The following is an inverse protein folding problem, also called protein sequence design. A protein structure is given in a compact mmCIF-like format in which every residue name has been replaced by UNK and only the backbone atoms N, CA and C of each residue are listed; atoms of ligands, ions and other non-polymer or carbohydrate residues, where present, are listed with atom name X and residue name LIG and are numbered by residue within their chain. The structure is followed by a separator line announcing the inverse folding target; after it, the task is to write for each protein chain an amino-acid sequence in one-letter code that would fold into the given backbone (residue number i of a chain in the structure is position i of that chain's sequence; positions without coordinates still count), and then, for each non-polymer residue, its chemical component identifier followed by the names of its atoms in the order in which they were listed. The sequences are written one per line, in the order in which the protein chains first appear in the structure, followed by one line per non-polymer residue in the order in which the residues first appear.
data_IF_660891997264
#
_entry.id   IF_660891997264
#
_cell.length_a   1.000
_cell.length_b   1.000
_cell.length_c   1.000
_cell.angle_alpha   90.00
_cell.angle_beta   90.00
_cell.angle_gamma   90.00
#
_symmetry.space_group_name_H-M   'P 1'
#
loop_
_entity.id
_entity.type
_entity.pdbx_description
1 polymer ?
#
# COMPACT_ATOMS: atom_id res chain seq x y z
N UNK A 1 17.08 -21.44 4.09
CA UNK A 1 16.59 -20.42 3.46
C UNK A 1 14.98 -20.18 4.47
N UNK A 2 14.61 -18.95 4.57
CA UNK A 2 13.73 -18.70 5.66
C UNK A 2 12.24 -18.95 4.59
N UNK A 3 11.26 -19.53 5.04
CA UNK A 3 9.92 -19.82 4.15
C UNK A 3 9.49 -18.42 4.01
N UNK A 4 8.59 -18.68 2.93
CA UNK A 4 8.04 -17.51 1.95
C UNK A 4 6.86 -16.96 3.30
N UNK A 5 5.96 -17.76 3.71
CA UNK A 5 5.09 -17.15 5.14
C UNK A 5 5.80 -16.71 6.02
N UNK A 6 7.12 -16.67 6.24
CA UNK A 6 7.71 -16.68 7.68
C UNK A 6 8.18 -15.13 7.15
N UNK A 7 8.55 -14.69 5.86
CA UNK A 7 9.16 -13.87 5.05
C UNK A 7 8.33 -12.44 5.26
N UNK A 8 7.25 -12.99 4.92
CA UNK A 8 5.54 -11.98 4.59
C UNK A 8 5.21 -11.98 6.10
N UNK A 9 5.19 -12.91 7.12
CA UNK A 9 5.03 -12.25 8.37
C UNK A 9 5.45 -11.68 8.57
N UNK A 10 7.31 -11.33 8.73
CA UNK A 10 8.63 -10.54 9.53
C UNK A 10 8.37 -9.01 8.35
N UNK A 11 8.01 -8.71 7.32
CA UNK A 11 7.90 -7.74 6.44
C UNK A 11 6.48 -6.99 6.95
N UNK A 12 5.48 -7.96 7.18
CA UNK A 12 4.48 -6.93 7.90
C UNK A 12 4.53 -6.98 8.93
N UNK A 13 4.91 -7.68 10.12
CA UNK A 13 5.10 -7.12 11.47
C UNK A 13 6.02 -5.68 11.46
N UNK A 14 7.32 -5.92 10.53
CA UNK A 14 8.02 -4.93 10.59
C UNK A 14 7.47 -3.48 10.17
N UNK A 15 6.06 -3.32 8.74
CA UNK A 15 5.70 -2.65 8.78
C UNK A 15 4.02 -1.71 9.64
N UNK A 16 4.22 -3.19 10.27
CA UNK A 16 3.09 -2.00 11.68
C UNK A 16 3.62 -1.83 12.66
N UNK A 17 4.91 -2.48 13.14
CA UNK A 17 5.68 -1.83 13.92
C UNK A 17 6.22 -0.60 14.02
N UNK A 18 6.44 -0.10 12.49
CA UNK A 18 6.60 1.06 11.94
C UNK A 18 5.43 2.39 11.97
N UNK A 19 4.47 1.69 11.66
CA UNK A 19 3.13 2.01 10.71
C UNK A 19 2.03 2.56 11.81
N UNK A 20 1.62 1.52 12.73
CA UNK A 20 0.61 1.51 13.43
C UNK A 20 -0.49 2.38 14.05
N UNK A 21 0.56 2.91 14.87
CA UNK A 21 -0.05 4.19 15.68
C UNK A 21 0.20 5.33 14.66
N UNK A 22 0.59 5.37 14.29
CA UNK A 22 1.19 6.96 13.29
C UNK A 22 -0.31 7.14 12.44
N UNK A 23 -0.58 8.70 12.56
CA UNK A 23 -1.67 9.21 12.01
C UNK A 23 -1.28 9.12 10.49
N UNK A 24 -2.61 9.48 9.70
CA UNK A 24 -2.05 9.53 8.37
C UNK A 24 -1.68 11.31 8.04
N UNK A 25 -0.63 11.53 7.93
CA UNK A 25 -0.39 13.01 8.08
C UNK A 25 0.75 13.10 5.97
N UNK A 26 0.59 14.14 5.92
CA UNK A 26 1.34 14.12 4.44
C UNK A 26 2.95 15.01 5.10
N UNK A 27 2.54 15.50 5.87
CA UNK A 27 3.85 16.73 6.15
C UNK A 27 4.95 15.63 7.01
N UNK A 28 4.55 14.39 8.10
CA UNK A 28 5.50 13.39 8.29
C UNK A 28 5.74 12.76 7.46
N UNK A 29 5.29 12.50 6.18
CA UNK A 29 5.98 11.12 5.01
C UNK A 29 5.00 9.75 5.59
N UNK A 30 3.89 10.37 6.08
CA UNK A 30 3.21 9.06 7.17
C UNK A 30 2.05 8.98 6.16
N UNK A 31 1.90 8.11 4.83
CA UNK A 31 0.56 7.37 4.01
C UNK A 31 0.45 6.18 3.62
N UNK A 32 -0.19 5.84 2.66
CA UNK A 32 -0.42 4.69 2.58
C UNK A 32 0.81 4.13 1.36
N UNK A 33 0.98 5.37 0.64
CA UNK A 33 2.22 5.00 -0.30
C UNK A 33 3.88 5.11 0.20
N UNK A 34 3.60 5.66 1.38
CA UNK A 34 4.78 5.84 2.07
C UNK A 34 5.04 4.24 2.77
N UNK A 35 4.07 4.01 3.24
CA UNK A 35 4.04 2.70 4.02
C UNK A 35 4.09 1.39 2.98
N UNK A 36 3.40 1.20 1.72
CA UNK A 36 3.69 0.34 0.66
C UNK A 36 5.31 0.34 0.29
N UNK A 37 5.75 0.96 -0.15
CA UNK A 37 7.02 1.68 -0.59
C UNK A 37 7.91 0.71 0.42
N UNK A 38 7.91 0.91 1.93
CA UNK A 38 8.39 0.64 3.09
C UNK A 38 7.87 -1.14 2.78
N UNK A 39 6.68 -1.74 2.99
CA UNK A 39 6.69 -2.92 2.97
C UNK A 39 7.45 -3.41 1.63
N UNK A 40 7.56 -3.16 0.83
CA UNK A 40 8.05 -3.35 -0.17
C UNK A 40 9.58 -3.77 -0.58
N UNK A 41 10.15 -2.90 0.19
CA UNK A 41 11.61 -2.97 0.91
C UNK A 41 12.20 -4.09 1.98
N UNK A 42 11.03 -3.99 2.61
CA UNK A 42 11.09 -5.59 3.47
C UNK A 42 10.50 -6.53 2.57
N UNK A 43 9.98 -6.55 1.97
CA UNK A 43 9.88 -7.72 1.37
C UNK A 43 10.92 -8.03 -0.02
N UNK A 44 12.09 -7.06 0.03
CA UNK A 44 13.06 -7.21 -0.67
C UNK A 44 13.32 -6.20 -1.96
N UNK A 45 11.90 -6.45 -2.54
CA UNK A 45 11.67 -5.27 -3.93
C UNK A 45 12.32 -3.76 -3.79
N UNK A 46 13.11 -3.53 -5.06
CA UNK A 46 13.81 -2.05 -5.09
C UNK A 46 12.51 -1.18 -5.58
N UNK A 47 11.44 -0.40 -5.38
CA UNK A 47 10.43 0.65 -5.95
C UNK A 47 11.65 1.58 -6.33
N UNK A 48 11.08 2.14 -7.07
CA UNK A 48 11.86 3.81 -7.92
C UNK A 48 11.54 4.52 -6.73
N UNK A 49 12.78 5.63 -6.60
CA UNK A 49 12.96 6.88 -5.89
C UNK A 49 11.42 7.28 -5.71
N UNK A 50 10.79 7.61 -4.93
CA UNK A 50 9.73 8.51 -4.72
C UNK A 50 9.66 9.90 -4.30
N UNK A 51 8.78 10.89 -4.95
CA UNK A 51 9.35 12.23 -5.12
C UNK A 51 8.48 13.04 -3.72
N UNK A 52 9.12 13.82 -3.75
CA UNK A 52 8.37 14.15 -2.05
C UNK A 52 6.76 14.95 -2.38
N UNK A 53 6.25 13.84 -1.40
CA UNK A 53 4.60 14.15 -1.41
C UNK A 53 4.24 14.66 -0.62
N UNK A 54 3.93 16.30 -0.12
CA UNK A 54 3.52 16.19 1.19
C UNK A 54 2.04 16.79 1.18
N UNK A 55 1.15 16.42 0.13
CA UNK A 55 -0.88 16.76 -0.82
C UNK A 55 -1.68 15.57 -1.35
N UNK A 56 -2.07 15.46 -1.37
CA UNK A 56 -3.26 14.77 -2.02
C UNK A 56 -2.73 15.54 -3.24
N UNK A 57 -3.16 16.55 -3.93
CA UNK A 57 -2.67 17.20 -4.74
C UNK A 57 -1.49 17.00 -5.88
N UNK A 58 -0.51 16.76 -4.48
CA UNK A 58 1.22 16.93 -4.64
C UNK A 58 1.15 15.46 -5.43
N UNK A 59 0.37 14.74 -4.93
CA UNK A 59 0.35 13.06 -4.86
C UNK A 59 -0.13 12.15 -6.59
N UNK A 60 -1.68 13.40 -6.59
CA UNK A 60 -2.24 13.31 -8.28
C UNK A 60 -0.97 13.98 -9.26
N UNK A 61 -0.62 15.11 -8.73
CA UNK A 61 1.06 15.22 -10.01
C UNK A 61 2.03 14.50 -10.16
N UNK A 62 2.24 13.71 -9.31
CA UNK A 62 2.86 12.66 -9.64
C UNK A 62 2.96 11.86 -9.82
N UNK A 63 1.54 11.13 -9.71
CA UNK A 63 1.02 10.26 -10.46
C UNK A 63 1.15 10.37 -12.35
N UNK A 64 0.98 11.76 -12.45
CA UNK A 64 0.35 12.31 -13.87
C UNK A 64 2.02 12.58 -14.57
N UNK A 65 2.61 12.87 -13.62
CA UNK A 65 4.65 13.32 -14.08
C UNK A 65 4.98 11.97 -14.56
N UNK A 66 4.97 11.06 -13.78
CA UNK A 66 4.88 9.62 -14.60
C UNK A 66 4.20 8.92 -15.49
N UNK A 67 3.25 9.67 -15.69
CA UNK A 67 2.24 9.27 -16.58
C UNK A 67 1.45 7.78 -16.22
N UNK A 68 1.48 7.47 -14.96
CA UNK A 68 -0.03 6.64 -14.59
C UNK A 68 -1.44 7.52 -14.43
N UNK A 69 -2.18 6.98 -15.09
CA UNK A 69 -3.46 7.55 -14.68
C UNK A 69 -4.14 7.26 -13.14
N UNK A 70 -3.74 6.81 -12.37
CA UNK A 70 -4.30 6.04 -11.38
C UNK A 70 -2.77 5.60 -10.10
N UNK A 71 -3.41 5.15 -9.40
CA UNK A 71 -3.03 4.54 -8.32
C UNK A 71 -2.61 2.50 -8.45
N UNK A 72 -3.59 2.03 -8.98
CA UNK A 72 -3.38 0.95 -9.76
C UNK A 72 -2.20 0.64 -11.43
N UNK A 73 -2.49 1.54 -11.76
CA UNK A 73 -1.53 1.95 -13.06
C UNK A 73 -0.06 1.76 -11.95
N UNK A 74 0.46 3.01 -11.44
CA UNK A 74 1.52 2.83 -10.35
C UNK A 74 1.84 1.67 -10.11
N UNK A 75 0.94 0.81 -9.19
CA UNK A 75 1.33 -0.34 -8.44
C UNK A 75 1.52 -1.46 -10.34
N UNK A 76 1.11 -1.46 -11.00
CA UNK A 76 1.45 -2.54 -12.05
C UNK A 76 2.70 -2.14 -12.83
N UNK A 77 3.26 -0.58 -12.81
CA UNK A 77 4.31 -0.42 -13.42
C UNK A 77 5.73 -0.33 -12.27
N UNK A 78 5.34 -0.73 -10.85
CA UNK A 78 6.21 -1.13 -10.20
C UNK A 78 6.40 -2.54 -9.23
N UNK A 79 5.45 -3.44 -10.11
CA UNK A 79 5.28 -4.50 -10.01
C UNK A 79 5.11 -5.04 -10.97
N UNK A 80 5.28 -5.51 -12.32
CA UNK A 80 5.12 -5.49 -13.49
C UNK A 80 4.96 -7.40 -13.35
N UNK A 81 3.87 -8.11 -14.00
CA UNK A 81 3.06 -9.01 -13.97
C UNK A 81 1.95 -9.58 -12.45
N UNK A 82 2.82 -8.90 -11.59
CA UNK A 82 2.07 -8.94 -9.73
C UNK A 82 0.93 -8.99 -9.71
N UNK A 83 -0.12 -8.45 -10.61
CA UNK A 83 -1.66 -8.44 -10.57
C UNK A 83 -2.51 -9.93 -10.00
N UNK A 84 -3.06 -9.87 -9.92
CA UNK A 84 -3.48 -11.26 -8.66
C UNK A 84 -5.18 -10.62 -8.51
N UNK A 85 -6.01 -11.68 -8.65
CA UNK A 85 -7.98 -11.54 -8.22
C UNK A 85 -7.19 -11.59 -6.80
N UNK A 86 -8.23 -10.57 -5.94
CA UNK A 86 -8.36 -10.04 -4.52
C UNK A 86 -8.38 -11.38 -3.51
N UNK A 87 -9.37 -12.62 -4.04
CA UNK A 87 -9.53 -13.30 -3.14
C UNK A 87 -7.85 -14.67 -3.14
N UNK A 88 -6.99 -14.33 -4.35
CA UNK A 88 -6.04 -15.10 -4.26
C UNK A 88 -4.50 -14.17 -3.02
N UNK A 89 -5.07 -13.53 -2.83
CA UNK A 89 -4.00 -12.28 -1.45
C UNK A 89 -3.94 -13.60 -0.88
N UNK A 90 -2.07 -13.26 -0.33
CA UNK A 90 -1.55 -13.70 0.77
C UNK A 90 -1.18 -12.43 1.99
N UNK A 91 -0.98 -12.97 3.38
CA UNK A 91 -0.12 -12.31 3.98
C UNK A 91 0.90 -11.65 3.36
N UNK A 92 0.69 -9.55 3.52
CA UNK A 92 1.64 -9.23 3.02
C UNK A 92 1.60 -8.74 0.98
N UNK A 93 0.63 -8.99 0.78
CA UNK A 93 0.44 -8.16 -0.30
C UNK A 93 -0.89 -7.25 0.01
N UNK A 94 -0.36 -6.35 -1.27
CA UNK A 94 -1.41 -4.90 -1.79
C UNK A 94 -2.60 -5.14 -2.45
N UNK A 95 -2.96 -4.50 -1.80
CA UNK A 95 -4.53 -3.85 -2.44
C UNK A 95 -4.83 -2.19 -2.72
N UNK A 96 -5.62 -2.28 -3.75
CA UNK A 96 -6.19 -0.72 -4.20
C UNK A 96 -7.80 -0.64 -3.86
N UNK A 97 -7.97 -0.02 -3.10
CA UNK A 97 -9.35 0.64 -2.96
C UNK A 97 -9.80 2.20 -3.09
N UNK A 98 -10.83 2.35 -3.63
CA UNK A 98 -11.38 3.78 -3.66
C UNK A 98 -10.92 4.18 -2.53
N UNK A 99 -10.28 5.24 -2.37
CA UNK A 99 -9.83 6.34 -1.42
C UNK A 99 -10.83 7.32 -1.11
N UNK A 100 -10.23 8.66 -0.66
CA UNK A 100 -11.19 10.02 -0.62
C UNK A 100 -10.45 11.09 -1.24
N UNK A 101 -10.71 12.39 -1.32
CA UNK A 101 -10.14 13.31 -1.98
C UNK A 101 -9.82 13.37 -3.37
N UNK A 102 -10.14 12.01 -4.57
CA UNK A 102 -10.26 11.62 -5.84
C UNK A 102 -8.62 11.10 -5.61
N UNK A 103 -8.77 10.30 -4.74
CA UNK A 103 -6.91 9.26 -4.99
C UNK A 103 -7.96 8.15 -4.07
N UNK A 104 -6.79 6.56 -4.85
CA UNK A 104 -6.79 5.67 -4.28
C UNK A 104 -6.38 5.19 -3.34
N UNK A 105 -6.67 4.47 -2.29
CA UNK A 105 -5.99 3.86 -0.96
C UNK A 105 -5.17 2.81 -1.31
N UNK A 106 -4.05 2.44 -0.44
CA UNK A 106 -3.16 1.00 -0.96
C UNK A 106 -3.39 0.37 0.50
N UNK A 107 -3.79 -0.85 0.81
CA UNK A 107 -3.83 -1.44 2.12
C UNK A 107 -2.83 -2.75 1.81
N UNK A 108 -2.46 -3.07 2.75
CA UNK A 108 -1.76 -3.96 3.52
C UNK A 108 -2.62 -5.54 3.55
N UNK A 109 -2.60 -6.75 3.00
CA UNK A 109 -3.61 -7.75 3.23
C UNK A 109 -3.04 -8.48 4.81
N UNK A 110 -3.92 -9.27 5.62
CA UNK A 110 -3.86 -9.59 6.59
C UNK A 110 -4.41 -10.74 6.60
N UNK A 111 -4.68 -11.65 6.20
CA UNK A 111 -5.75 -12.64 6.61
C UNK A 111 -6.68 -12.26 5.54
N UNK A 112 -8.10 -12.57 6.49
CA UNK A 112 -9.42 -12.17 5.98
C UNK A 112 -9.75 -10.73 6.04
N UNK A 113 -8.25 -9.78 6.65
CA UNK A 113 -8.15 -8.69 6.28
C UNK A 113 -7.95 -7.35 5.61
N UNK A 114 -7.86 -6.30 5.47
CA UNK A 114 -6.56 -5.36 4.77
C UNK A 114 -6.56 -3.75 5.73
N UNK A 115 -5.31 -3.84 6.09
CA UNK A 115 -4.73 -2.98 7.10
C UNK A 115 -4.62 -1.60 6.20
N UNK A 116 -4.48 -0.61 6.50
CA UNK A 116 -5.01 0.87 6.28
C UNK A 116 -5.37 2.17 6.86
N UNK A 117 -5.26 3.00 6.82
CA UNK A 117 -6.03 4.08 7.04
C UNK A 117 -7.26 4.66 7.01
N UNK A 118 -8.65 4.71 7.94
CA UNK A 118 -9.70 4.47 7.41
C UNK A 118 -10.41 5.58 7.31
N UNK A 119 -11.31 6.24 6.83
CA UNK A 119 -11.95 8.05 6.90
C UNK A 119 -12.25 8.49 8.76
N UNK A 120 -12.98 7.38 9.09
CA UNK A 120 -13.08 7.46 10.44
C UNK A 120 -12.28 7.30 11.64
N UNK A 121 -10.83 7.03 11.13
CA UNK A 121 -10.09 6.75 11.62
C UNK A 121 -8.60 7.39 11.80
N UNK A 122 -7.97 7.55 13.00
CA UNK A 122 -6.25 8.22 13.09
C UNK A 122 -5.05 7.47 12.91
N UNK A 123 -5.39 6.27 12.90
CA UNK A 123 -4.63 4.91 12.94
C UNK A 123 -4.66 4.04 11.65
N UNK A 124 -3.76 2.93 11.77
CA UNK A 124 -4.32 1.76 11.00
C UNK A 124 -4.91 1.19 11.67
N UNK A 125 -6.18 0.44 10.58
CA UNK A 125 -7.35 -0.25 11.33
C UNK A 125 -7.18 -1.16 10.62
N UNK A 126 -7.37 -2.67 10.60
CA UNK A 126 -8.09 -3.99 10.31
C UNK A 126 -9.48 -3.20 9.43
N UNK A 127 -9.60 -3.72 8.32
CA UNK A 127 -10.92 -3.76 7.93
C UNK A 127 -11.25 -4.91 6.43
N UNK A 128 -12.46 -5.62 6.48
CA UNK A 128 -12.94 -5.85 5.68
C UNK A 128 -13.30 -5.38 4.36
N UNK A 129 -12.94 -4.86 3.37
CA UNK A 129 -13.12 -4.62 1.78
C UNK A 129 -13.88 -5.22 1.35
N UNK A 130 -15.04 -4.83 0.91
CA UNK A 130 -15.73 -5.13 -0.10
C UNK A 130 -15.71 -5.44 -1.46
N UNK A 131 -15.23 -4.01 -1.84
CA UNK A 131 -14.89 -3.32 -3.22
C UNK A 131 -13.01 -3.10 -3.36
N UNK A 132 -12.41 -4.14 -4.41
CA UNK A 132 -11.28 -3.93 -4.81
C UNK A 132 -11.31 -3.44 -6.04
N UNK A 133 -10.38 -2.21 -6.38
CA UNK A 133 -9.69 -1.92 -7.32
C UNK A 133 -8.53 -2.59 -7.91
N UNK A 134 -7.92 -3.36 -7.20
CA UNK A 134 -6.86 -4.47 -7.62
C UNK A 134 -6.09 -5.20 -6.57
N UNK A 135 -5.16 -6.41 -6.54
CA UNK A 135 -4.46 -7.02 -6.05
C UNK A 135 -3.38 -7.02 -6.62
N UNK A 136 -2.29 -7.12 -5.93
CA UNK A 136 -0.76 -7.63 -6.24
C UNK A 136 -0.18 -8.01 -5.20
N UNK A 137 0.87 -9.30 -6.14
CA UNK A 137 1.30 -10.23 -5.24
C UNK A 137 2.83 -9.18 -5.04
N UNK A 138 2.97 -9.23 -3.44
CA UNK A 138 4.29 -8.63 -2.78
C UNK A 138 5.41 -10.19 -2.71
#
# INVERSE_FOLDING_TARGET
MMPDLLRRQHATEATLAKYRERPLDWASRTTCVHMARFHLRQMGHRPPPMPDIRSALGARRALKKRRWDDVAAMLDAVLPGARIAPLAMLLGDLAVVRGDQGLDAILLHAGNEALGWHENGSRIVPMIVHEYVGAWRV
#
